data_IF_151529640063
#
_entry.id   IF_151529640063
#
_cell.length_a   1.000
_cell.length_b   1.000
_cell.length_c   1.000
_cell.angle_alpha   90.00
_cell.angle_beta   90.00
_cell.angle_gamma   90.00
#
_symmetry.space_group_name_H-M   'P 1'
#
loop_
_entity.id
_entity.type
_entity.pdbx_description
1 polymer ?
#
# COMPACT_ATOMS: atom_id res chain seq x y z
N UNK A 1 17.07 -1.57 -12.71
CA UNK A 1 17.87 -2.70 -12.03
C UNK A 1 18.11 -2.12 -10.65
N UNK A 2 17.57 -2.40 -9.69
CA UNK A 2 18.36 -1.29 -8.68
C UNK A 2 19.05 -1.82 -7.76
N UNK A 3 20.38 -1.34 -7.28
CA UNK A 3 21.53 -2.05 -7.02
C UNK A 3 21.07 -2.48 -4.99
N UNK A 4 20.23 -3.00 -4.64
CA UNK A 4 19.81 -3.13 -3.29
C UNK A 4 20.58 -4.09 -2.61
N UNK A 5 20.96 -3.62 -1.18
CA UNK A 5 22.15 -4.18 -0.74
C UNK A 5 21.38 -5.55 0.16
N UNK A 6 21.67 -6.77 -0.50
CA UNK A 6 20.63 -7.72 0.34
C UNK A 6 21.74 -7.87 1.87
N UNK A 7 21.57 -7.42 2.80
CA UNK A 7 21.95 -7.63 3.59
C UNK A 7 21.14 -8.21 5.27
N UNK A 8 20.92 -9.85 5.63
CA UNK A 8 19.98 -10.22 6.75
C UNK A 8 19.80 -8.25 7.50
N UNK A 9 18.80 -8.06 8.06
CA UNK A 9 18.71 -6.87 8.78
C UNK A 9 18.17 -7.48 10.01
N UNK A 10 18.99 -7.61 11.05
CA UNK A 10 18.63 -7.94 12.40
C UNK A 10 17.99 -7.28 13.09
N UNK A 11 16.64 -7.02 12.72
CA UNK A 11 15.69 -5.70 13.44
C UNK A 11 15.05 -6.24 13.91
N UNK A 12 15.18 -6.04 15.35
CA UNK A 12 14.24 -6.35 16.34
C UNK A 12 13.65 -5.25 16.57
N UNK A 13 12.09 -5.52 16.58
CA UNK A 13 10.91 -4.13 16.55
C UNK A 13 11.10 -3.78 17.61
N UNK A 14 11.21 -2.05 17.43
CA UNK A 14 11.29 -0.83 18.73
C UNK A 14 9.51 -1.39 19.07
N UNK A 15 9.67 -0.90 19.67
CA UNK A 15 7.90 -0.87 20.35
C UNK A 15 7.45 0.73 20.14
N UNK A 16 6.60 1.18 19.36
CA UNK A 16 6.54 2.32 18.82
C UNK A 16 6.03 3.41 19.74
N UNK A 17 5.20 2.57 21.11
CA UNK A 17 4.29 3.69 21.89
C UNK A 17 5.56 4.25 22.62
N UNK A 18 6.35 4.13 22.30
CA UNK A 18 8.11 4.45 23.17
C UNK A 18 8.70 5.07 22.53
N UNK A 19 9.30 6.46 23.10
CA UNK A 19 10.36 7.30 22.54
C UNK A 19 11.41 7.50 24.13
N UNK A 20 12.61 8.25 23.18
CA UNK A 20 13.51 8.48 24.11
C UNK A 20 13.32 9.98 24.70
N UNK A 21 13.76 9.88 26.35
CA UNK A 21 13.66 10.58 27.22
C UNK A 21 15.33 11.27 27.38
N UNK A 22 15.82 12.51 26.18
CA UNK A 22 17.03 12.78 26.11
C UNK A 22 17.44 13.87 27.52
N UNK A 23 18.36 13.11 28.04
CA UNK A 23 18.56 13.94 29.30
C UNK A 23 20.09 14.03 29.31
N UNK A 24 20.54 15.65 30.45
CA UNK A 24 21.94 15.42 30.26
C UNK A 24 22.89 15.13 30.68
N UNK A 25 24.07 14.81 29.96
CA UNK A 25 25.16 13.26 29.98
C UNK A 25 24.76 12.12 29.72
N UNK A 26 23.44 12.22 29.27
CA UNK A 26 23.21 10.34 28.74
C UNK A 26 23.80 10.38 27.57
N UNK A 27 24.61 9.34 27.30
CA UNK A 27 25.49 8.84 26.12
C UNK A 27 24.02 7.97 25.00
N UNK A 28 24.47 8.01 23.84
CA UNK A 28 23.44 7.61 22.90
C UNK A 28 24.11 6.79 21.92
N UNK A 29 23.34 5.85 21.56
CA UNK A 29 23.69 4.73 21.00
C UNK A 29 22.61 4.91 19.61
N UNK A 30 22.94 4.02 18.14
CA UNK A 30 21.68 3.42 17.43
C UNK A 30 20.76 3.11 18.12
N UNK A 31 20.47 2.10 18.78
CA UNK A 31 19.56 2.10 19.50
C UNK A 31 18.03 2.98 19.63
N UNK A 32 18.98 4.13 20.30
CA UNK A 32 18.71 5.47 20.52
C UNK A 32 17.94 6.01 19.63
N UNK A 33 18.72 6.42 18.60
CA UNK A 33 18.21 6.53 17.15
C UNK A 33 17.17 6.00 16.37
N UNK A 34 17.08 4.64 16.52
CA UNK A 34 16.07 4.20 15.51
C UNK A 34 14.98 4.05 17.03
N UNK A 35 14.78 4.24 17.89
CA UNK A 35 13.23 4.27 18.68
C UNK A 35 13.08 5.49 18.54
N UNK A 36 13.53 6.28 18.76
CA UNK A 36 12.89 7.89 18.09
C UNK A 36 12.41 8.18 16.58
N UNK A 37 13.37 7.53 15.40
CA UNK A 37 12.51 7.04 14.18
C UNK A 37 11.37 6.35 14.15
N UNK A 38 11.34 5.23 14.85
CA UNK A 38 10.13 4.46 14.57
C UNK A 38 9.34 4.96 15.44
N UNK A 39 8.66 5.93 16.34
CA UNK A 39 8.25 6.82 17.21
C UNK A 39 7.33 7.51 16.49
N UNK A 40 8.33 8.15 15.51
CA UNK A 40 7.90 9.73 14.42
C UNK A 40 7.09 8.82 13.25
N UNK A 41 7.86 8.21 12.86
CA UNK A 41 7.35 7.30 11.56
C UNK A 41 6.00 5.93 11.87
N UNK A 42 5.92 6.15 13.20
CA UNK A 42 4.40 5.39 13.48
C UNK A 42 3.75 6.54 13.56
N UNK A 43 3.72 7.58 14.46
CA UNK A 43 2.92 8.81 14.34
C UNK A 43 2.56 9.12 13.08
N UNK A 44 3.26 9.11 12.36
CA UNK A 44 2.84 9.48 10.67
C UNK A 44 2.37 8.28 10.04
N UNK A 45 2.37 7.18 10.37
CA UNK A 45 1.30 5.71 9.36
C UNK A 45 -0.18 5.95 10.35
N UNK A 46 -0.03 5.82 11.29
CA UNK A 46 -1.27 6.23 11.94
C UNK A 46 -2.02 7.33 12.01
N UNK A 47 -1.23 8.55 11.39
CA UNK A 47 -2.14 9.75 11.40
C UNK A 47 -2.44 9.73 9.75
N UNK A 48 -1.65 9.05 8.83
CA UNK A 48 -2.21 8.73 7.53
C UNK A 48 -3.72 7.84 7.67
N UNK A 49 -3.19 6.75 8.06
CA UNK A 49 -4.30 6.00 8.32
C UNK A 49 -5.84 6.23 8.64
N UNK A 50 -5.90 6.90 10.04
CA UNK A 50 -6.91 7.58 10.96
C UNK A 50 -7.20 9.13 10.13
N UNK A 51 -6.44 9.41 9.51
CA UNK A 51 -7.12 11.44 8.93
C UNK A 51 -7.42 10.83 7.52
N UNK A 52 -6.53 10.27 6.80
CA UNK A 52 -6.74 10.26 5.28
C UNK A 52 -7.40 8.81 4.43
N UNK A 53 -7.25 7.69 5.40
CA UNK A 53 -6.55 6.19 5.15
C UNK A 53 -5.79 5.93 4.00
N UNK A 54 -5.93 5.28 3.08
CA UNK A 54 -5.51 4.92 1.82
C UNK A 54 -5.33 5.09 0.49
N UNK A 55 -4.87 5.11 -0.38
CA UNK A 55 -4.79 5.01 -1.83
C UNK A 55 -4.22 5.83 -3.05
N UNK A 56 -4.78 6.63 -4.20
CA UNK A 56 -3.78 7.55 -4.51
C UNK A 56 -3.99 8.95 -4.10
N UNK A 57 -2.99 9.68 -4.23
CA UNK A 57 -3.40 11.21 -3.24
C UNK A 57 -3.12 12.17 -4.84
N UNK A 58 -1.98 11.75 -5.43
CA UNK A 58 -1.99 12.73 -6.51
C UNK A 58 -1.19 11.62 -7.80
N UNK A 59 -1.50 12.18 -9.29
CA UNK A 59 -0.88 11.17 -10.26
C UNK A 59 -1.26 9.77 -10.25
N UNK A 60 -0.57 8.75 -10.81
CA UNK A 60 -0.44 7.73 -10.55
C UNK A 60 -1.76 7.11 -11.78
N UNK A 61 -1.90 7.78 -12.51
CA UNK A 61 -3.26 7.63 -13.76
C UNK A 61 -2.55 6.36 -14.13
N UNK A 62 -3.28 5.26 -14.34
CA UNK A 62 -2.62 3.95 -15.55
C UNK A 62 -3.77 4.46 -16.14
N UNK A 63 -2.85 4.32 -18.16
CA UNK A 63 -3.13 4.31 -18.66
C UNK A 63 -2.66 2.92 -20.14
N UNK A 64 -3.98 2.37 -20.97
CA UNK A 64 -3.07 1.45 -21.81
C UNK A 64 -2.92 1.95 -22.79
N UNK A 65 -1.91 1.80 -23.53
CA UNK A 65 -1.27 2.63 -24.84
C UNK A 65 -1.03 1.82 -25.85
N UNK A 66 -1.51 0.80 -26.78
CA UNK A 66 -1.05 0.42 -28.34
C UNK A 66 -0.03 0.63 -28.40
N UNK A 67 1.37 0.13 -28.69
CA UNK A 67 2.86 0.34 -29.08
C UNK A 67 2.57 0.43 -30.75
N UNK A 68 3.30 1.41 -31.40
CA UNK A 68 3.34 2.08 -32.74
C UNK A 68 3.03 0.89 -33.59
N UNK A 69 3.84 -0.54 -33.10
CA UNK A 69 4.29 -1.55 -34.10
C UNK A 69 2.91 -2.78 -33.90
N UNK A 70 1.46 -2.54 -32.93
CA UNK A 70 0.18 -3.07 -32.65
C UNK A 70 0.90 -4.47 -32.42
N UNK A 71 2.20 -4.90 -31.99
CA UNK A 71 2.58 -6.14 -31.53
C UNK A 71 2.74 -6.03 -29.78
N UNK A 72 2.20 -5.39 -28.83
CA UNK A 72 1.74 -5.45 -27.67
C UNK A 72 0.78 -3.59 -27.38
N UNK A 73 0.47 -3.87 -26.10
CA UNK A 73 -0.26 -2.23 -25.35
C UNK A 73 0.73 -2.10 -24.18
N UNK A 74 1.07 -1.12 -23.92
CA UNK A 74 1.62 -0.05 -22.93
C UNK A 74 0.92 -0.19 -22.11
N UNK A 75 1.17 -0.32 -20.50
CA UNK A 75 0.09 0.00 -19.30
C UNK A 75 1.57 1.34 -18.97
N UNK A 76 0.72 2.23 -18.77
CA UNK A 76 1.52 3.50 -18.57
C UNK A 76 0.88 4.15 -17.44
N UNK A 77 1.74 4.24 -16.59
CA UNK A 77 1.36 5.03 -15.40
C UNK A 77 2.14 6.08 -14.84
N UNK A 78 1.34 7.14 -15.01
CA UNK A 78 2.00 8.79 -14.21
C UNK A 78 2.69 8.64 -12.88
N UNK A 79 4.02 9.15 -12.51
CA UNK A 79 4.73 9.70 -11.45
C UNK A 79 3.35 10.42 -10.53
N UNK A 80 3.29 10.20 -9.11
CA UNK A 80 2.43 10.52 -8.24
C UNK A 80 3.33 9.86 -6.88
N UNK A 81 1.91 10.32 -6.05
CA UNK A 81 2.13 10.11 -4.31
C UNK A 81 0.85 9.52 -4.19
N UNK A 82 1.55 8.23 -2.99
CA UNK A 82 -0.24 7.45 -2.56
C UNK A 82 0.19 7.41 -1.34
N UNK A 83 -0.94 6.65 -0.41
CA UNK A 83 -0.50 6.26 1.21
C UNK A 83 -0.98 4.62 1.13
N UNK A 84 -0.08 3.96 1.59
CA UNK A 84 -0.06 2.35 1.70
C UNK A 84 -1.35 1.98 2.51
N UNK A 85 -1.49 1.15 2.43
CA UNK A 85 -2.83 0.41 3.91
C UNK A 85 -1.80 0.44 4.67
N UNK A 86 -0.80 0.63 4.81
CA UNK A 86 0.06 0.84 6.20
C UNK A 86 0.27 2.00 6.39
N UNK A 87 -0.73 2.92 6.21
CA UNK A 87 0.08 4.26 6.15
C UNK A 87 1.35 4.91 5.54
N UNK A 88 2.17 3.87 4.70
CA UNK A 88 3.36 4.78 4.52
C UNK A 88 3.38 5.65 3.02
N UNK A 89 3.55 6.67 3.19
CA UNK A 89 4.13 7.41 1.87
C UNK A 89 4.82 6.61 0.92
N UNK A 90 4.14 6.96 -0.24
CA UNK A 90 4.50 6.00 -1.35
C UNK A 90 5.06 7.00 -2.91
N UNK A 91 6.17 7.17 -2.95
CA UNK A 91 6.79 8.43 -3.77
C UNK A 91 6.98 7.34 -4.81
N UNK A 92 6.05 8.14 -6.13
CA UNK A 92 6.56 7.49 -7.50
C UNK A 92 6.75 8.63 -8.43
N UNK A 93 8.58 8.93 -8.27
CA UNK A 93 9.20 9.60 -8.69
C UNK A 93 9.51 9.94 -10.71
N UNK A 94 9.00 8.88 -11.27
CA UNK A 94 9.16 8.70 -12.55
C UNK A 94 7.71 8.30 -13.20
N UNK A 95 7.55 8.11 -14.21
CA UNK A 95 6.69 7.34 -15.33
C UNK A 95 6.90 6.04 -15.25
N UNK A 96 6.05 5.09 -14.80
CA UNK A 96 6.40 3.85 -15.24
C UNK A 96 5.46 3.02 -16.36
N UNK A 97 6.13 2.30 -17.40
CA UNK A 97 5.67 1.34 -18.44
C UNK A 97 5.56 0.08 -18.19
N UNK A 98 4.51 -0.49 -18.43
CA UNK A 98 4.95 -2.02 -19.03
C UNK A 98 4.94 -2.41 -20.06
N UNK A 99 4.43 -3.88 -20.18
CA UNK A 99 4.49 -4.71 -21.59
C UNK A 99 3.73 -5.34 -21.01
N UNK A 100 2.20 -5.41 -21.59
CA UNK A 100 1.16 -6.30 -20.71
C UNK A 100 1.47 -7.54 -21.54
N UNK A 101 1.18 -7.75 -22.90
CA UNK A 101 1.66 -8.89 -23.68
C UNK A 101 2.93 -9.81 -23.45
N UNK A 102 4.10 -9.04 -23.01
CA UNK A 102 5.39 -9.95 -22.59
C UNK A 102 4.70 -10.44 -21.22
N UNK A 103 4.17 -9.61 -20.46
CA UNK A 103 4.29 -10.12 -19.01
C UNK A 103 2.94 -11.42 -18.97
N UNK A 104 2.04 -11.41 -19.46
CA UNK A 104 1.25 -12.48 -20.17
C UNK A 104 1.36 -14.28 -20.28
N UNK A 105 2.57 -13.62 -21.64
CA UNK A 105 3.81 -14.51 -22.35
C UNK A 105 4.14 -15.29 -20.79
N UNK A 106 4.76 -14.66 -20.22
CA UNK A 106 5.63 -15.55 -18.91
C UNK A 106 4.79 -15.88 -17.83
N UNK A 107 3.42 -15.65 -17.45
CA UNK A 107 2.41 -15.80 -16.63
C UNK A 107 1.18 -16.84 -17.16
N UNK A 108 1.14 -17.05 -18.08
CA UNK A 108 0.17 -17.90 -18.64
C UNK A 108 -0.11 -19.11 -17.74
N UNK A 109 0.93 -19.78 -17.25
CA UNK A 109 0.17 -20.91 -16.52
C UNK A 109 0.14 -20.50 -15.08
N UNK A 110 -0.31 -19.15 -14.55
CA UNK A 110 -0.58 -18.85 -13.45
C UNK A 110 -1.73 -17.99 -13.62
N UNK A 111 -2.21 -18.24 -14.40
CA UNK A 111 -4.18 -17.77 -14.46
C UNK A 111 -4.62 -18.71 -14.03
N UNK A 112 -5.41 -17.99 -12.92
CA UNK A 112 -6.94 -18.40 -11.87
C UNK A 112 -7.49 -19.36 -12.98
N UNK A 113 -7.65 -20.74 -13.11
CA UNK A 113 -9.17 -21.20 -13.65
C UNK A 113 -9.26 -20.97 -14.92
N UNK A 114 -7.92 -21.33 -16.27
CA UNK A 114 -8.19 -21.23 -17.47
C UNK A 114 -8.99 -22.53 -18.19
N UNK A 115 -10.26 -21.34 -18.52
CA UNK A 115 -11.48 -21.95 -18.48
C UNK A 115 -11.65 -21.61 -20.28
N UNK A 116 -10.74 -21.51 -21.50
CA UNK A 116 -10.98 -21.13 -22.90
C UNK A 116 -11.15 -19.75 -22.86
N UNK A 117 -11.44 -18.79 -24.10
CA UNK A 117 -11.47 -17.53 -24.57
C UNK A 117 -12.79 -17.53 -23.34
N UNK A 118 -12.18 -16.41 -23.01
CA UNK A 118 -12.79 -15.59 -21.54
C UNK A 118 -12.51 -13.93 -21.43
N UNK A 119 -12.79 -13.49 -20.47
CA UNK A 119 -12.10 -12.18 -20.12
C UNK A 119 -11.88 -12.23 -18.81
N UNK A 120 -10.55 -11.82 -18.74
CA UNK A 120 -9.39 -11.70 -17.89
C UNK A 120 -9.17 -10.71 -17.10
N UNK A 121 -8.92 -10.36 -15.85
CA UNK A 121 -9.00 -9.03 -15.25
C UNK A 121 -7.45 -9.30 -14.50
N UNK A 122 -6.18 -8.38 -14.86
CA UNK A 122 -5.23 -8.16 -14.37
C UNK A 122 -5.52 -6.74 -13.54
N UNK A 123 -4.27 -6.87 -12.50
CA UNK A 123 -4.41 -5.52 -11.32
C UNK A 123 -3.13 -5.48 -12.03
N UNK A 124 -2.92 -3.78 -11.56
CA UNK A 124 -1.58 -3.14 -10.99
C UNK A 124 -1.60 -2.57 -10.35
N UNK A 125 -0.73 -3.21 -9.00
CA UNK A 125 -0.10 -3.04 -7.88
C UNK A 125 1.11 -2.15 -7.52
N UNK A 126 0.72 -1.57 -6.73
CA UNK A 126 1.85 0.10 -6.49
C UNK A 126 2.09 -0.61 -4.53
N UNK A 127 3.09 -1.04 -4.37
CA UNK A 127 3.62 -1.65 -3.07
C UNK A 127 4.88 -0.35 -2.44
N UNK A 128 4.71 -0.05 -1.46
CA UNK A 128 5.73 0.46 -0.67
C UNK A 128 7.10 -0.46 -0.46
N UNK A 129 8.37 -0.09 -0.74
CA UNK A 129 9.62 -1.11 -0.27
C UNK A 129 10.69 -0.19 -0.06
N UNK A 130 11.48 -0.78 0.94
CA UNK A 130 12.88 -0.11 0.95
C UNK A 130 13.88 -1.28 1.01
N UNK A 131 15.06 -0.29 1.03
CA UNK A 131 16.10 -0.73 0.21
C UNK A 131 17.30 -0.21 0.88
N UNK A 132 18.19 -1.15 1.33
CA UNK A 132 19.73 -0.62 2.07
C UNK A 132 20.88 -0.14 0.59
N UNK A 133 20.94 1.09 1.06
CA UNK A 133 21.94 1.73 0.00
C UNK A 133 23.31 2.68 0.72
N UNK A 134 24.07 2.82 0.03
CA UNK A 134 25.46 3.73 0.24
C UNK A 134 26.54 2.98 1.38
N UNK A 135 26.91 1.86 0.87
CA UNK A 135 28.26 1.00 1.16
C UNK A 135 28.75 2.08 1.85
N UNK A 136 29.42 2.36 3.45
CA UNK A 136 30.54 2.95 4.21
C UNK A 136 31.43 1.99 5.00
N UNK A 137 32.79 2.44 5.09
CA UNK A 137 33.35 1.39 5.75
C UNK A 137 32.94 1.95 7.35
N UNK A 138 33.20 0.86 8.01
CA UNK A 138 33.10 0.46 10.03
C UNK A 138 34.18 0.34 10.56
N UNK A 139 34.34 0.31 11.31
CA UNK A 139 34.65 -0.46 12.28
C UNK A 139 34.87 -2.44 12.04
N UNK A 140 35.40 -2.78 11.78
CA UNK A 140 35.67 -4.13 11.13
C UNK A 140 36.04 -5.26 12.83
N UNK A 141 35.69 -6.40 13.10
CA UNK A 141 36.15 -6.83 14.00
C UNK A 141 37.39 -7.56 13.85
N UNK A 142 37.96 -7.76 15.41
CA UNK A 142 39.11 -8.45 14.87
C UNK A 142 39.04 -9.42 13.98
N UNK A 143 40.16 -9.48 12.83
CA UNK A 143 39.95 -10.84 11.53
C UNK A 143 38.70 -10.52 10.62
N UNK A 144 38.47 -9.43 10.54
CA UNK A 144 36.87 -9.22 9.93
C UNK A 144 37.84 -9.18 8.15
N UNK A 145 37.03 -9.71 7.52
CA UNK A 145 37.12 -9.44 5.54
C UNK A 145 36.54 -8.12 5.31
N UNK A 146 37.09 -7.92 3.73
CA UNK A 146 36.98 -6.46 3.88
C UNK A 146 35.39 -6.03 3.42
N UNK A 147 34.47 -6.96 3.28
CA UNK A 147 33.05 -7.02 3.09
C UNK A 147 32.85 -7.28 4.17
N UNK A 148 32.76 -7.09 5.48
CA UNK A 148 32.84 -7.32 6.91
C UNK A 148 32.89 -5.65 7.84
N UNK A 149 33.74 -5.06 6.85
CA UNK A 149 34.11 -3.85 7.25
C UNK A 149 33.35 -2.79 6.16
N UNK A 150 31.98 -2.99 5.53
CA UNK A 150 31.69 -1.98 5.06
C UNK A 150 29.95 -2.69 5.64
N UNK A 151 28.77 -1.66 5.40
CA UNK A 151 28.05 -1.53 5.60
C UNK A 151 27.29 -0.52 5.38
N UNK A 152 26.13 -0.74 4.85
CA UNK A 152 24.65 0.16 4.35
C UNK A 152 24.57 1.07 5.47
N UNK A 153 24.51 2.43 5.03
CA UNK A 153 24.30 3.72 6.21
C UNK A 153 22.87 4.29 5.84
N UNK A 154 22.58 3.87 4.60
CA UNK A 154 21.09 4.79 4.47
C UNK A 154 19.96 3.93 4.06
N UNK A 155 18.67 3.91 4.39
CA UNK A 155 17.72 3.08 4.00
C UNK A 155 17.08 4.41 2.74
N UNK A 156 16.82 3.33 1.73
CA UNK A 156 15.68 4.12 0.49
C UNK A 156 14.52 3.58 0.38
N UNK A 157 13.61 4.71 0.97
CA UNK A 157 12.11 4.62 0.62
C UNK A 157 12.06 4.40 -1.08
N UNK A 158 11.15 3.19 -1.44
CA UNK A 158 11.01 3.12 -2.39
C UNK A 158 9.61 2.71 -3.22
N UNK A 159 9.27 1.79 -4.34
CA UNK A 159 8.24 1.31 -4.52
C UNK A 159 8.47 0.01 -5.20
N UNK A 160 7.84 -0.69 -5.11
CA UNK A 160 7.61 -1.55 -6.78
C UNK A 160 5.99 -1.91 -7.10
N UNK A 161 6.05 -1.49 -8.49
CA UNK A 161 4.68 -1.85 -9.37
C UNK A 161 4.95 -3.26 -10.11
N UNK A 162 3.72 -4.18 -9.45
CA UNK A 162 3.79 -5.37 -10.34
C UNK A 162 2.36 -5.47 -10.79
N UNK A 163 2.26 -6.61 -12.24
CA UNK A 163 0.99 -6.77 -12.47
C UNK A 163 0.79 -8.32 -11.29
N UNK A 164 -0.56 -8.50 -11.19
CA UNK A 164 -1.00 -9.49 -10.27
C UNK A 164 -2.43 -10.08 -10.95
N UNK A 165 -2.59 -11.30 -10.93
CA UNK A 165 -4.02 -12.00 -10.88
C UNK A 165 -5.07 -11.88 -10.17
N UNK A 166 -4.49 -11.57 -8.71
CA UNK A 166 -5.16 -11.51 -7.42
C UNK A 166 -5.41 -10.44 -7.32
N UNK A 167 -6.82 -9.91 -6.52
CA UNK A 167 -7.14 -8.38 -6.43
C UNK A 167 -5.96 -7.98 -5.53
N UNK A 168 -5.79 -6.97 -5.31
CA UNK A 168 -4.88 -6.15 -4.07
C UNK A 168 -6.04 -6.24 -3.05
N UNK A 169 -5.57 -6.15 -1.74
CA UNK A 169 -6.69 -5.75 -0.47
C UNK A 169 -6.88 -4.71 -0.36
N UNK A 170 -8.26 -4.29 -0.80
CA UNK A 170 -8.73 -2.85 -0.88
C UNK A 170 -10.14 -2.69 -0.36
N UNK A 171 -10.41 -3.60 1.08
CA UNK A 171 -11.44 -3.43 1.68
C UNK A 171 -12.47 -1.96 1.87
N UNK A 172 -11.38 -1.01 2.04
CA UNK A 172 -12.40 0.34 2.50
C UNK A 172 -12.76 0.76 1.01
N UNK A 173 -12.16 0.84 0.16
CA UNK A 173 -12.62 1.35 -1.60
C UNK A 173 -13.36 0.61 -2.13
N UNK A 174 -13.76 -1.01 -1.97
CA UNK A 174 -14.54 -2.01 -2.04
C UNK A 174 -16.12 -1.53 -1.69
N UNK A 175 -15.73 -0.90 -0.35
CA UNK A 175 -17.36 -0.41 0.60
C UNK A 175 -17.49 0.53 0.15
N UNK A 176 -16.45 1.85 -0.41
CA UNK A 176 -16.64 2.53 -0.77
C UNK A 176 -17.47 3.03 -2.24
N UNK A 177 -17.25 1.61 -2.63
CA UNK A 177 -17.82 1.98 -4.34
C UNK A 177 -19.29 0.86 -4.33
N UNK A 178 -19.07 -0.13 -3.35
CA UNK A 178 -20.62 -0.78 -2.62
C UNK A 178 -21.56 0.34 -2.59
N UNK A 179 -21.10 1.16 -1.41
CA UNK A 179 -21.97 2.64 -1.28
C UNK A 179 -22.09 3.44 -2.43
N UNK A 180 -21.51 3.82 -3.22
CA UNK A 180 -21.63 4.34 -4.64
C UNK A 180 -22.83 4.18 -5.20
N UNK A 181 -22.49 2.65 -5.79
CA UNK A 181 -23.33 1.38 -6.55
C UNK A 181 -24.96 1.84 -5.69
N UNK A 182 -25.04 1.74 -4.27
CA UNK A 182 -26.21 1.69 -3.89
C UNK A 182 -26.77 3.23 -4.48
N UNK A 183 -25.85 3.96 -3.91
CA UNK A 183 -26.73 5.78 -3.75
C UNK A 183 -27.15 5.99 -5.72
N UNK A 184 -26.35 5.23 -6.68
CA UNK A 184 -26.70 5.69 -7.96
C UNK A 184 -28.33 4.90 -8.27
N UNK A 185 -28.64 4.01 -7.00
CA UNK A 185 -30.14 3.61 -7.63
C UNK A 185 -30.93 4.19 -7.05
N UNK A 186 -30.70 5.42 -6.00
CA UNK A 186 -31.99 6.21 -5.34
C UNK A 186 -32.31 6.94 -6.77
N UNK A 187 -33.38 7.43 -6.44
CA UNK A 187 -33.99 8.35 -7.50
C UNK A 187 -34.72 9.40 -6.87
N UNK A 188 -34.03 10.45 -7.41
CA UNK A 188 -34.28 12.00 -6.76
C UNK A 188 -36.11 12.51 -7.55
N UNK A 189 -36.71 12.55 -6.50
CA UNK A 189 -38.21 12.79 -7.34
C UNK A 189 -37.84 14.46 -6.93
N UNK A 190 -38.41 15.26 -8.13
CA UNK A 190 -38.78 16.48 -7.76
C UNK A 190 -40.45 17.12 -6.98
N UNK A 191 -40.27 17.67 -6.18
CA UNK A 191 -41.60 17.90 -4.92
C UNK A 191 -42.58 18.20 -6.01
N UNK A 192 -43.12 18.34 -7.01
CA UNK A 192 -44.40 18.63 -7.92
C UNK A 192 -44.86 17.44 -8.29
N UNK A 193 -44.84 16.50 -7.69
CA UNK A 193 -45.43 15.01 -8.24
C UNK A 193 -46.14 14.52 -7.17
N UNK A 194 -47.37 13.84 -7.54
CA UNK A 194 -48.09 13.14 -6.38
C UNK A 194 -47.41 12.58 -5.60
N UNK A 195 -48.12 11.72 -4.63
CA UNK A 195 -47.51 11.26 -2.92
C UNK A 195 -46.39 9.97 -4.29
N UNK A 196 -44.95 9.70 -3.69
CA UNK A 196 -44.61 8.71 -4.59
C UNK A 196 -45.12 6.99 -4.10
N UNK A 197 -44.29 5.90 -4.70
CA UNK A 197 -44.91 4.69 -3.82
C UNK A 197 -44.38 4.48 -2.96
N UNK A 198 -44.28 3.71 -2.02
CA UNK A 198 -43.75 3.56 -0.44
C UNK A 198 -42.54 4.15 0.07
N UNK A 199 -42.81 4.32 0.92
CA UNK A 199 -41.30 5.29 1.69
C UNK A 199 -40.71 3.39 1.85
N UNK A 200 -39.53 3.48 0.75
CA UNK A 200 -38.40 2.60 1.02
C UNK A 200 -37.15 3.06 2.06
N UNK A 201 -37.38 3.95 2.56
CA UNK A 201 -36.06 4.77 3.04
C UNK A 201 -35.86 3.66 4.28
N UNK A 202 -36.19 2.83 4.50
CA UNK A 202 -35.85 1.76 5.87
C UNK A 202 -35.42 0.72 5.38
N UNK A 203 -35.84 0.28 4.06
CA UNK A 203 -35.40 -0.36 2.81
C UNK A 203 -33.60 0.25 2.33
N UNK A 204 -33.46 1.13 2.33
CA UNK A 204 -32.21 1.74 2.15
C UNK A 204 -31.26 1.76 2.91
N UNK A 205 -31.57 2.38 4.47
CA UNK A 205 -30.80 1.95 5.46
C UNK A 205 -30.49 0.64 5.93
N UNK A 206 -31.24 -0.29 6.08
CA UNK A 206 -30.93 -1.51 6.21
C UNK A 206 -29.89 -2.18 5.06
N UNK A 207 -30.09 -1.85 3.71
CA UNK A 207 -29.23 -1.97 2.51
C UNK A 207 -27.17 -1.43 3.27
N UNK A 208 -27.41 -0.21 3.82
CA UNK A 208 -26.36 1.13 4.00
C UNK A 208 -25.54 0.20 5.34
N UNK A 209 -26.38 -0.75 6.17
CA UNK A 209 -26.03 -1.09 7.68
C UNK A 209 -25.43 -1.90 7.09
N UNK A 210 -26.18 -3.23 6.30
CA UNK A 210 -25.48 -4.60 5.38
C UNK A 210 -24.37 -3.90 5.01
N UNK A 211 -23.80 -2.82 4.59
CA UNK A 211 -22.56 -3.00 3.97
C UNK A 211 -21.36 -2.39 4.92
N UNK A 212 -22.02 -1.89 6.41
CA UNK A 212 -21.09 -1.69 7.33
C UNK A 212 -20.74 -2.55 8.36
N UNK A 213 -21.88 -4.18 8.31
CA UNK A 213 -21.64 -4.86 9.28
C UNK A 213 -20.18 -6.17 8.78
N UNK A 214 -19.97 -5.98 8.05
CA UNK A 214 -18.82 -7.42 7.42
C UNK A 214 -17.07 -6.39 8.24
N UNK A 215 -16.63 -5.04 8.65
CA UNK A 215 -15.95 -4.73 8.89
C UNK A 215 -15.75 -3.33 10.32
N UNK A 216 -16.78 -3.05 10.07
CA UNK A 216 -17.19 -2.27 11.20
C UNK A 216 -15.58 -2.46 12.79
N UNK A 217 -14.89 -1.99 12.87
CA UNK A 217 -14.12 -2.12 13.75
C UNK A 217 -14.95 -2.66 15.28
N UNK A 218 -14.46 -3.51 15.72
CA UNK A 218 -14.95 -4.56 16.79
C UNK A 218 -15.44 -3.37 18.08
N UNK A 219 -16.45 -3.74 18.91
CA UNK A 219 -15.96 -2.89 19.97
C UNK A 219 -15.74 -3.06 20.87
N UNK A 220 -14.45 -4.27 20.95
CA UNK A 220 -13.90 -4.11 22.17
C UNK A 220 -12.57 -3.16 21.45
N UNK A 221 -11.64 -2.94 22.24
CA UNK A 221 -10.07 -2.73 22.40
C UNK A 221 -9.44 -3.01 21.24
N UNK A 222 -8.60 -2.14 20.42
CA UNK A 222 -8.04 -2.54 19.05
C UNK A 222 -7.31 -3.45 19.84
N UNK A 223 -7.23 -4.88 18.54
CA UNK A 223 -6.13 -5.65 18.82
C UNK A 223 -4.59 -5.17 18.84
N UNK A 224 -3.77 -5.93 19.48
CA UNK A 224 -1.87 -5.22 19.15
C UNK A 224 -1.77 -5.41 18.47
N UNK A 225 -2.55 -6.17 17.22
CA UNK A 225 -1.56 -6.08 15.79
C UNK A 225 -3.23 -5.62 14.91
N UNK A 226 -3.88 -5.14 14.91
CA UNK A 226 -5.28 -4.47 14.44
C UNK A 226 -5.37 -3.53 12.81
N UNK A 227 -3.67 -2.89 13.27
CA UNK A 227 -3.79 -1.81 12.38
C UNK A 227 -2.68 -2.36 11.37
N UNK A 228 -2.64 -3.82 11.46
CA UNK A 228 -1.34 -4.33 10.25
C UNK A 228 0.12 -3.66 10.26
N UNK A 229 0.58 -3.14 11.56
CA UNK A 229 1.89 -2.46 11.31
C UNK A 229 3.13 -3.03 11.72
N UNK A 230 2.62 -5.04 11.85
CA UNK A 230 3.84 -5.74 11.62
C UNK A 230 3.56 -6.91 10.41
N UNK A 231 3.02 -6.97 9.56
CA UNK A 231 2.25 -7.99 8.55
C UNK A 231 2.86 -7.38 7.68
N UNK A 232 3.68 -8.34 7.13
CA UNK A 232 5.13 -7.88 5.66
C UNK A 232 4.40 -8.23 4.50
N UNK A 233 3.29 -8.50 4.22
CA UNK A 233 2.13 -9.10 2.95
C UNK A 233 1.84 -8.11 2.33
N UNK A 234 0.95 -6.93 2.75
CA UNK A 234 0.27 -6.27 2.04
C UNK A 234 0.89 -5.15 1.27
N UNK A 235 1.06 -5.51 -0.13
CA UNK A 235 0.19 -4.57 -0.77
C UNK A 235 -1.11 -5.18 -0.93
#
# INVERSE_FOLDING_TARGET
MRDCITTPADCTPLPPNKRVNYTFGMVLGEQDFRQEQEHFEWKHRISNLLLHGYGTVCGLQVTARPLDDGSDTEIYVTSGYAISPRGNWIWVDHDQCARIGAWLQRHSSDLPGFAGPGSYTAYVSLCYDECLVDLVPVAGRACASDEDTRAPSRVLETFRTEFSWTAPDQAAEDQTRAFGDLLQRIEIIPETGSPPDPDDSAYLIDLVRNLGLDESPPSMSPPEDSIGLYASTLC
#
